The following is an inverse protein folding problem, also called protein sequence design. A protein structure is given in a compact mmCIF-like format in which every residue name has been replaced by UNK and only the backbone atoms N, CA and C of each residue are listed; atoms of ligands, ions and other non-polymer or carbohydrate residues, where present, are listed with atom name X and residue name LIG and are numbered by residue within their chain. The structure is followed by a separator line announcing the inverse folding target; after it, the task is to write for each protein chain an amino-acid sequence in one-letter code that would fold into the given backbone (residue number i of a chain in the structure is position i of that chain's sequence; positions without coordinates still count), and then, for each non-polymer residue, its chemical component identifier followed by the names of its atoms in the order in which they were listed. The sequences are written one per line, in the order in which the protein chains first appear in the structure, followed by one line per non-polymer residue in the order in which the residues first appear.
data_IF_821186047523
#
_entry.id   IF_821186047523
#
_cell.length_a   1.000
_cell.length_b   1.000
_cell.length_c   1.000
_cell.angle_alpha   90.00
_cell.angle_beta   90.00
_cell.angle_gamma   90.00
#
_symmetry.space_group_name_H-M   'P 1'
#
loop_
_entity.id
_entity.type
_entity.pdbx_description
1 polymer ?
2 non-polymer ?
3 water ?
#
# COMPACT_ATOMS: atom_id res chain seq x y z
N UNK A 10 -7.52 -17.13 -22.93
CA UNK A 10 -7.82 -15.70 -23.24
C UNK A 10 -6.60 -14.93 -23.80
N UNK A 11 -6.42 -13.73 -23.23
CA UNK A 11 -5.56 -12.65 -23.72
C UNK A 11 -5.87 -11.41 -22.86
N UNK A 12 -5.05 -10.37 -22.99
CA UNK A 12 -5.10 -9.28 -22.07
C UNK A 12 -6.25 -8.35 -22.41
N UNK A 13 -6.59 -8.31 -23.69
CA UNK A 13 -7.65 -7.42 -24.17
C UNK A 13 -9.00 -7.91 -23.70
N UNK A 14 -9.13 -9.22 -23.48
CA UNK A 14 -10.40 -9.81 -23.04
C UNK A 14 -10.58 -9.60 -21.55
N UNK A 15 -9.50 -9.70 -20.79
CA UNK A 15 -9.58 -9.48 -19.33
C UNK A 15 -9.86 -8.01 -19.04
N UNK A 16 -9.41 -7.13 -19.92
CA UNK A 16 -9.65 -5.68 -19.79
C UNK A 16 -11.14 -5.40 -20.05
N UNK A 17 -11.71 -6.07 -21.06
CA UNK A 17 -13.11 -5.93 -21.37
C UNK A 17 -13.98 -6.34 -20.20
N UNK A 18 -13.63 -7.46 -19.57
CA UNK A 18 -14.28 -7.98 -18.38
C UNK A 18 -14.22 -6.99 -17.17
N UNK A 19 -13.08 -6.34 -16.95
CA UNK A 19 -12.96 -5.23 -16.00
C UNK A 19 -13.80 -4.01 -16.38
N UNK A 20 -13.92 -3.74 -17.68
CA UNK A 20 -14.74 -2.65 -18.11
C UNK A 20 -16.19 -2.90 -17.69
N UNK A 21 -16.65 -4.15 -17.87
CA UNK A 21 -17.97 -4.56 -17.44
C UNK A 21 -18.13 -4.54 -15.90
N UNK A 22 -17.13 -5.04 -15.18
CA UNK A 22 -17.11 -5.05 -13.71
C UNK A 22 -17.31 -3.68 -13.10
N UNK A 23 -16.72 -2.67 -13.71
CA UNK A 23 -16.74 -1.29 -13.21
C UNK A 23 -18.12 -0.67 -13.10
N UNK A 24 -19.01 -1.11 -13.99
CA UNK A 24 -20.40 -0.71 -14.02
C UNK A 24 -21.19 -1.00 -12.74
N UNK A 25 -20.78 -2.02 -11.95
CA UNK A 25 -21.46 -2.31 -10.66
C UNK A 25 -20.94 -1.54 -9.47
N UNK A 26 -20.01 -0.60 -9.65
CA UNK A 26 -19.40 0.11 -8.50
C UNK A 26 -20.43 0.86 -7.61
N UNK A 27 -20.19 0.89 -6.30
CA UNK A 27 -21.02 1.66 -5.37
C UNK A 27 -20.18 2.81 -4.85
N UNK A 28 -20.40 3.99 -5.44
CA UNK A 28 -19.48 5.13 -5.29
C UNK A 28 -20.18 6.51 -5.14
N UNK A 29 -21.10 6.63 -4.16
CA UNK A 29 -21.85 7.90 -4.11
C UNK A 29 -21.07 9.09 -3.55
N UNK A 30 -19.89 8.87 -2.99
CA UNK A 30 -19.15 9.94 -2.35
C UNK A 30 -18.03 10.47 -3.28
N UNK A 31 -17.18 9.58 -3.81
CA UNK A 31 -16.17 9.94 -4.82
C UNK A 31 -16.73 10.04 -6.23
N UNK A 32 -17.83 9.32 -6.51
CA UNK A 32 -18.41 9.25 -7.85
C UNK A 32 -17.52 8.54 -8.90
N UNK A 33 -16.40 7.96 -8.44
CA UNK A 33 -15.31 7.47 -9.28
C UNK A 33 -15.32 5.94 -9.39
N UNK A 34 -15.89 5.39 -10.45
CA UNK A 34 -16.00 3.93 -10.62
C UNK A 34 -14.69 3.29 -11.05
N UNK A 35 -14.36 2.16 -10.41
CA UNK A 35 -13.23 1.28 -10.83
C UNK A 35 -13.70 -0.17 -11.01
N UNK A 36 -13.14 -0.86 -11.98
CA UNK A 36 -13.38 -2.29 -12.16
C UNK A 36 -12.06 -3.08 -12.19
N UNK A 37 -12.10 -4.35 -11.81
CA UNK A 37 -11.00 -5.30 -11.94
C UNK A 37 -11.54 -6.68 -12.40
N UNK A 38 -10.73 -7.48 -13.04
CA UNK A 38 -11.09 -8.84 -13.43
C UNK A 38 -9.86 -9.67 -13.20
N UNK A 39 -10.04 -10.83 -12.60
CA UNK A 39 -8.97 -11.71 -12.13
C UNK A 39 -9.10 -13.03 -12.85
N UNK A 40 -7.99 -13.55 -13.34
CA UNK A 40 -8.02 -14.78 -14.11
C UNK A 40 -7.31 -15.89 -13.33
N UNK A 41 -7.98 -17.03 -13.14
CA UNK A 41 -7.34 -18.19 -12.51
C UNK A 41 -6.53 -19.06 -13.50
N UNK A 42 -5.52 -19.76 -12.97
CA UNK A 42 -4.77 -20.81 -13.70
C UNK A 42 -5.65 -21.69 -14.58
N UNK A 43 -6.85 -22.01 -14.10
CA UNK A 43 -7.84 -22.79 -14.85
C UNK A 43 -8.61 -21.98 -15.89
N UNK A 44 -8.43 -20.65 -15.93
CA UNK A 44 -9.21 -19.79 -16.84
C UNK A 44 -10.60 -19.35 -16.37
N UNK A 45 -10.83 -19.36 -15.06
CA UNK A 45 -12.02 -18.75 -14.48
C UNK A 45 -11.81 -17.24 -14.27
N UNK A 46 -12.84 -16.44 -14.56
CA UNK A 46 -12.72 -15.02 -14.35
C UNK A 46 -13.59 -14.59 -13.17
N UNK A 47 -12.99 -13.76 -12.31
CA UNK A 47 -13.71 -13.11 -11.19
C UNK A 47 -13.65 -11.58 -11.34
N UNK A 48 -14.82 -10.94 -11.27
CA UNK A 48 -14.96 -9.52 -11.47
C UNK A 48 -15.09 -8.83 -10.13
N UNK A 49 -14.64 -7.60 -10.03
CA UNK A 49 -14.90 -6.80 -8.84
C UNK A 49 -15.01 -5.33 -9.16
N UNK A 50 -15.49 -4.58 -8.19
CA UNK A 50 -15.64 -3.13 -8.28
C UNK A 50 -15.38 -2.52 -6.90
N UNK A 51 -15.11 -1.22 -6.88
CA UNK A 51 -14.94 -0.53 -5.63
C UNK A 51 -16.30 -0.33 -4.94
N UNK A 52 -16.31 -0.38 -3.59
CA UNK A 52 -17.55 -0.24 -2.76
C UNK A 52 -17.24 0.75 -1.67
N UNK A 53 -17.92 1.91 -1.67
CA UNK A 53 -17.62 3.04 -0.74
C UNK A 53 -18.49 3.07 0.51
N UNK A 54 -18.07 3.88 1.48
CA UNK A 54 -18.78 4.06 2.77
C UNK A 54 -18.73 5.55 3.15
N UNK A 55 -19.72 6.03 3.88
CA UNK A 55 -19.75 7.44 4.35
C UNK A 55 -18.58 7.74 5.27
N UNK A 56 -18.13 6.69 5.96
CA UNK A 56 -16.85 6.67 6.64
C UNK A 56 -15.79 6.21 5.62
N UNK A 57 -15.11 7.20 5.05
CA UNK A 57 -14.15 7.01 3.96
C UNK A 57 -13.18 5.82 4.19
N UNK A 58 -12.62 5.72 5.40
CA UNK A 58 -11.68 4.62 5.76
C UNK A 58 -12.16 3.17 5.53
N UNK A 59 -13.47 2.99 5.43
CA UNK A 59 -14.07 1.68 5.20
C UNK A 59 -14.35 1.35 3.72
N UNK A 60 -13.95 2.24 2.81
CA UNK A 60 -14.07 2.00 1.35
C UNK A 60 -13.25 0.79 0.88
N UNK A 61 -13.78 0.02 -0.07
CA UNK A 61 -13.06 -1.13 -0.60
C UNK A 61 -12.81 -1.11 -2.11
N UNK A 62 -11.56 -1.37 -2.51
CA UNK A 62 -11.16 -1.32 -3.90
C UNK A 62 -11.50 -2.50 -4.73
N UNK A 63 -11.69 -2.23 -6.02
CA UNK A 63 -12.03 -3.22 -7.02
C UNK A 63 -11.20 -4.48 -6.98
N UNK A 64 -9.89 -4.30 -6.84
CA UNK A 64 -8.90 -5.39 -6.92
C UNK A 64 -9.12 -6.38 -5.76
N UNK A 65 -9.36 -5.80 -4.58
CA UNK A 65 -9.73 -6.57 -3.37
C UNK A 65 -11.04 -7.31 -3.47
N UNK A 66 -12.09 -6.65 -3.97
CA UNK A 66 -13.37 -7.31 -4.17
C UNK A 66 -13.22 -8.52 -5.09
N UNK A 67 -12.43 -8.43 -6.16
CA UNK A 67 -12.23 -9.58 -7.06
C UNK A 67 -11.50 -10.71 -6.34
N UNK A 68 -10.41 -10.35 -5.65
CA UNK A 68 -9.49 -11.32 -4.99
C UNK A 68 -10.17 -12.10 -3.87
N UNK A 69 -10.89 -11.37 -3.03
CA UNK A 69 -11.65 -11.94 -1.92
C UNK A 69 -12.81 -12.78 -2.37
N UNK A 70 -13.41 -12.43 -3.50
CA UNK A 70 -14.42 -13.28 -4.14
C UNK A 70 -13.85 -14.62 -4.58
N UNK A 71 -12.70 -14.59 -5.26
CA UNK A 71 -12.03 -15.82 -5.70
C UNK A 71 -11.63 -16.71 -4.52
N UNK A 72 -10.99 -16.13 -3.52
CA UNK A 72 -10.67 -16.87 -2.31
C UNK A 72 -11.91 -17.53 -1.68
N UNK A 73 -13.02 -16.79 -1.62
CA UNK A 73 -14.22 -17.27 -0.95
C UNK A 73 -14.83 -18.44 -1.71
N UNK A 74 -14.55 -18.55 -3.01
CA UNK A 74 -15.07 -19.63 -3.82
C UNK A 74 -14.07 -20.76 -3.95
N UNK A 75 -12.96 -20.68 -3.21
CA UNK A 75 -11.96 -21.75 -3.27
C UNK A 75 -10.85 -21.65 -4.31
N UNK A 76 -10.75 -20.55 -5.04
CA UNK A 76 -9.66 -20.40 -6.01
C UNK A 76 -8.51 -19.59 -5.41
N UNK A 77 -7.31 -20.10 -5.51
CA UNK A 77 -6.15 -19.47 -4.87
C UNK A 77 -4.98 -19.30 -5.84
N UNK A 78 -5.14 -19.72 -7.10
CA UNK A 78 -4.05 -19.73 -8.06
C UNK A 78 -4.39 -18.82 -9.28
N UNK A 79 -3.76 -17.65 -9.27
CA UNK A 79 -4.07 -16.57 -10.17
C UNK A 79 -2.93 -16.30 -11.11
N UNK A 80 -3.29 -16.16 -12.38
CA UNK A 80 -2.37 -15.99 -13.47
C UNK A 80 -2.28 -14.52 -13.94
N UNK A 81 -3.39 -13.77 -13.94
CA UNK A 81 -3.38 -12.34 -14.31
C UNK A 81 -4.51 -11.50 -13.67
N UNK A 82 -4.27 -10.21 -13.50
CA UNK A 82 -5.35 -9.25 -13.22
C UNK A 82 -5.36 -7.99 -14.17
N UNK A 83 -6.56 -7.52 -14.55
CA UNK A 83 -6.76 -6.26 -15.26
C UNK A 83 -7.49 -5.28 -14.37
N UNK A 84 -7.10 -4.02 -14.40
CA UNK A 84 -7.74 -2.95 -13.61
C UNK A 84 -8.04 -1.71 -14.51
N UNK A 85 -9.28 -1.18 -14.42
CA UNK A 85 -9.79 -0.14 -15.31
C UNK A 85 -10.52 1.03 -14.58
N UNK A 86 -10.18 2.26 -14.96
CA UNK A 86 -10.81 3.50 -14.45
C UNK A 86 -10.78 4.61 -15.52
N UNK A 87 -11.64 5.61 -15.38
CA UNK A 87 -11.69 6.76 -16.32
C UNK A 87 -10.62 7.78 -15.96
N UNK A 88 -9.37 7.40 -16.13
CA UNK A 88 -8.20 8.26 -15.92
C UNK A 88 -7.58 8.67 -17.26
N UNK A 89 -6.72 9.69 -17.21
CA UNK A 89 -5.95 10.17 -18.38
C UNK A 89 -4.89 9.19 -18.83
N UNK A 90 -4.04 8.77 -17.89
CA UNK A 90 -3.13 7.65 -18.12
C UNK A 90 -3.59 6.46 -17.26
N UNK A 91 -3.17 5.22 -17.59
CA UNK A 91 -3.61 4.11 -16.72
C UNK A 91 -3.03 4.26 -15.32
N UNK A 92 -3.85 4.13 -14.27
CA UNK A 92 -3.31 4.30 -12.91
C UNK A 92 -3.14 2.98 -12.22
N UNK A 93 -2.06 2.89 -11.41
CA UNK A 93 -1.78 1.64 -10.74
C UNK A 93 -2.61 1.61 -9.47
N UNK A 94 -2.82 0.42 -8.89
CA UNK A 94 -3.54 0.25 -7.62
C UNK A 94 -2.90 1.03 -6.47
N UNK A 95 -3.68 1.39 -5.47
CA UNK A 95 -3.19 2.11 -4.32
C UNK A 95 -2.36 1.13 -3.52
N UNK A 96 -1.52 1.63 -2.62
CA UNK A 96 -0.56 0.78 -1.92
C UNK A 96 -1.14 -0.34 -1.11
N UNK A 97 -2.33 -0.14 -0.56
CA UNK A 97 -3.04 -1.18 0.17
C UNK A 97 -3.49 -2.33 -0.74
N UNK A 98 -3.96 -2.00 -1.96
CA UNK A 98 -4.25 -3.06 -2.94
C UNK A 98 -3.01 -3.83 -3.33
N UNK A 99 -1.88 -3.13 -3.42
CA UNK A 99 -0.63 -3.79 -3.84
C UNK A 99 -0.21 -4.82 -2.84
N UNK A 100 -0.49 -4.50 -1.58
CA UNK A 100 -0.09 -5.37 -0.48
C UNK A 100 -0.96 -6.60 -0.46
N UNK A 101 -2.24 -6.45 -0.77
CA UNK A 101 -3.10 -7.65 -0.86
C UNK A 101 -2.67 -8.57 -1.99
N UNK A 102 -2.36 -8.04 -3.15
CA UNK A 102 -1.96 -8.84 -4.30
C UNK A 102 -0.68 -9.62 -4.07
N UNK A 103 0.28 -8.99 -3.39
CA UNK A 103 1.52 -9.64 -2.95
C UNK A 103 1.28 -10.87 -2.05
N UNK A 104 0.27 -10.81 -1.19
CA UNK A 104 -0.05 -11.94 -0.30
C UNK A 104 -0.78 -13.05 -1.04
N UNK A 105 -1.64 -12.70 -1.96
CA UNK A 105 -2.50 -13.70 -2.60
C UNK A 105 -2.01 -14.15 -3.96
N UNK A 106 -1.04 -13.45 -4.57
CA UNK A 106 -0.54 -13.81 -5.89
C UNK A 106 0.99 -13.96 -5.94
N UNK A 107 1.46 -14.54 -7.03
CA UNK A 107 2.89 -14.74 -7.26
C UNK A 107 3.51 -13.47 -7.80
N UNK A 108 4.80 -13.29 -7.55
CA UNK A 108 5.48 -12.06 -7.94
C UNK A 108 5.45 -11.79 -9.48
N UNK A 109 5.44 -12.87 -10.25
CA UNK A 109 5.37 -12.83 -11.69
C UNK A 109 3.96 -12.64 -12.22
N UNK A 110 2.91 -12.59 -11.38
CA UNK A 110 1.57 -12.46 -11.97
C UNK A 110 1.42 -11.08 -12.63
N UNK A 111 0.76 -11.18 -13.79
CA UNK A 111 0.62 -10.14 -14.76
C UNK A 111 -0.50 -9.18 -14.34
N UNK A 112 -0.21 -7.88 -14.45
CA UNK A 112 -1.13 -6.79 -14.10
C UNK A 112 -1.28 -5.86 -15.35
N UNK A 113 -2.48 -5.76 -15.91
CA UNK A 113 -2.77 -4.82 -16.99
C UNK A 113 -3.52 -3.60 -16.41
N UNK A 114 -2.93 -2.43 -16.43
CA UNK A 114 -3.63 -1.22 -16.03
C UNK A 114 -4.15 -0.60 -17.32
N UNK A 115 -5.45 -0.35 -17.39
CA UNK A 115 -6.02 0.28 -18.54
C UNK A 115 -6.94 1.49 -18.20
N UNK A 116 -7.29 2.30 -19.20
CA UNK A 116 -8.33 3.31 -19.07
C UNK A 116 -9.45 3.05 -20.09
N UNK A 117 -10.37 3.97 -20.28
CA UNK A 117 -11.44 3.77 -21.26
C UNK A 117 -11.12 4.30 -22.68
N UNK A 118 -9.91 4.84 -22.88
CA UNK A 118 -9.50 5.54 -24.13
C UNK A 118 -8.30 4.91 -24.80
N UNK A 119 -8.20 3.58 -24.81
CA UNK A 119 -7.01 2.95 -25.35
C UNK A 119 -5.79 2.67 -24.47
N UNK A 120 -5.34 3.59 -23.59
CA UNK A 120 -4.04 3.41 -22.90
C UNK A 120 -3.97 2.06 -22.14
N UNK A 121 -2.85 1.36 -22.30
CA UNK A 121 -2.53 0.18 -21.53
C UNK A 121 -1.10 0.20 -21.03
N UNK A 122 -0.91 -0.02 -19.72
CA UNK A 122 0.40 -0.41 -19.17
C UNK A 122 0.30 -1.82 -18.56
N UNK A 123 1.19 -2.71 -19.01
CA UNK A 123 1.32 -4.01 -18.42
C UNK A 123 2.47 -3.99 -17.39
N UNK A 124 2.30 -4.61 -16.22
CA UNK A 124 3.38 -4.66 -15.23
C UNK A 124 3.30 -5.99 -14.50
N UNK A 125 3.81 -6.08 -13.27
CA UNK A 125 3.71 -7.34 -12.48
C UNK A 125 3.45 -6.99 -11.06
N UNK A 126 2.86 -7.95 -10.31
CA UNK A 126 2.61 -7.77 -8.86
C UNK A 126 3.90 -7.34 -8.14
N UNK A 127 5.00 -8.05 -8.43
CA UNK A 127 6.33 -7.75 -7.87
C UNK A 127 6.89 -6.40 -8.20
N UNK A 128 6.77 -5.99 -9.46
CA UNK A 128 7.29 -4.69 -9.87
C UNK A 128 6.54 -3.53 -9.23
N UNK A 129 5.32 -3.78 -8.80
CA UNK A 129 4.44 -2.75 -8.29
C UNK A 129 4.76 -2.44 -6.83
N UNK A 130 5.38 -3.39 -6.15
CA UNK A 130 5.74 -3.20 -4.77
C UNK A 130 7.16 -3.62 -4.45
N UNK A 131 8.14 -2.79 -4.77
CA UNK A 131 9.53 -3.18 -4.55
C UNK A 131 9.88 -3.50 -3.08
N UNK A 132 10.70 -4.54 -2.89
CA UNK A 132 11.06 -5.00 -1.57
C UNK A 132 9.99 -5.71 -0.72
N UNK A 133 8.78 -5.90 -1.25
CA UNK A 133 7.69 -6.53 -0.48
C UNK A 133 7.90 -8.03 -0.26
N UNK B 10 19.58 17.16 11.90
CA UNK B 10 20.16 15.89 12.44
C UNK B 10 20.36 14.81 11.37
N UNK B 11 21.38 13.99 11.58
CA UNK B 11 21.73 12.96 10.62
C UNK B 11 20.90 11.69 10.78
N UNK B 12 21.06 10.79 9.80
CA UNK B 12 20.27 9.60 9.70
C UNK B 12 20.51 8.64 10.86
N UNK B 13 21.69 8.73 11.45
CA UNK B 13 22.07 7.85 12.54
C UNK B 13 21.33 8.23 13.82
N UNK B 14 21.10 9.53 14.01
CA UNK B 14 20.33 10.06 15.15
C UNK B 14 18.79 9.84 14.97
N UNK B 15 18.27 10.04 13.79
CA UNK B 15 16.86 9.73 13.51
C UNK B 15 16.52 8.23 13.67
N UNK B 16 17.44 7.37 13.29
CA UNK B 16 17.29 5.93 13.53
C UNK B 16 17.26 5.63 15.04
N UNK B 17 18.10 6.28 15.82
CA UNK B 17 18.03 6.09 17.27
C UNK B 17 16.65 6.50 17.85
N UNK B 18 16.13 7.62 17.40
CA UNK B 18 14.79 8.05 17.77
C UNK B 18 13.76 6.95 17.47
N UNK B 19 13.89 6.27 16.33
CA UNK B 19 12.98 5.18 15.98
C UNK B 19 13.14 3.95 16.84
N UNK B 20 14.34 3.77 17.32
CA UNK B 20 14.63 2.66 18.21
C UNK B 20 13.98 2.92 19.54
N UNK B 21 14.00 4.18 19.98
CA UNK B 21 13.31 4.62 21.19
C UNK B 21 11.76 4.59 21.06
N UNK B 22 11.26 5.12 19.94
CA UNK B 22 9.83 5.09 19.65
C UNK B 22 9.20 3.68 19.71
N UNK B 23 9.93 2.70 19.21
CA UNK B 23 9.54 1.31 19.09
C UNK B 23 9.24 0.59 20.40
N UNK B 24 9.98 0.99 21.46
CA UNK B 24 9.84 0.46 22.82
C UNK B 24 8.43 0.70 23.40
N UNK B 25 7.68 1.61 22.77
CA UNK B 25 6.38 2.05 23.23
C UNK B 25 5.25 1.30 22.54
N UNK B 26 5.61 0.47 21.56
CA UNK B 26 4.63 -0.31 20.73
C UNK B 26 3.61 -1.13 21.49
N UNK B 27 2.36 -1.12 20.99
CA UNK B 27 1.28 -1.90 21.59
C UNK B 27 0.92 -3.08 20.67
N UNK B 28 1.44 -4.27 21.00
CA UNK B 28 1.39 -5.44 20.06
C UNK B 28 1.22 -6.81 20.74
N UNK B 29 0.10 -7.05 21.45
CA UNK B 29 -0.10 -8.37 22.10
C UNK B 29 -0.44 -9.57 21.17
N UNK B 30 -0.86 -9.30 19.94
CA UNK B 30 -1.28 -10.35 19.03
C UNK B 30 -0.13 -10.89 18.15
N UNK B 31 0.74 -9.99 17.69
CA UNK B 31 1.91 -10.35 16.89
C UNK B 31 3.16 -10.32 17.73
N UNK B 32 3.17 -9.54 18.81
CA UNK B 32 4.36 -9.34 19.60
C UNK B 32 5.51 -8.76 18.78
N UNK B 33 5.19 -8.18 17.61
CA UNK B 33 6.21 -7.64 16.72
C UNK B 33 6.27 -6.10 16.80
N UNK B 34 7.26 -5.56 17.50
CA UNK B 34 7.40 -4.09 17.73
C UNK B 34 8.08 -3.32 16.58
N UNK B 35 7.37 -2.35 16.01
CA UNK B 35 7.97 -1.38 15.04
C UNK B 35 7.98 0.06 15.62
N UNK B 36 9.00 0.83 15.23
CA UNK B 36 9.11 2.23 15.57
C UNK B 36 9.49 3.11 14.38
N UNK B 37 9.10 4.40 14.43
CA UNK B 37 9.44 5.39 13.41
C UNK B 37 9.69 6.77 14.01
N UNK B 38 10.37 7.60 13.26
CA UNK B 38 10.68 8.91 13.69
C UNK B 38 10.68 9.79 12.47
N UNK B 39 9.89 10.85 12.52
CA UNK B 39 9.68 11.76 11.36
C UNK B 39 10.29 13.09 11.71
N UNK B 40 11.05 13.66 10.78
CA UNK B 40 11.78 14.90 10.94
C UNK B 40 11.14 15.93 10.01
N UNK B 41 10.80 17.08 10.58
CA UNK B 41 10.23 18.23 9.88
C UNK B 41 11.36 19.11 9.26
N UNK B 42 11.04 19.97 8.28
CA UNK B 42 12.03 20.99 7.79
C UNK B 42 12.58 21.90 8.87
N UNK B 43 11.84 22.13 9.94
CA UNK B 43 12.32 22.95 11.09
C UNK B 43 13.14 22.15 12.10
N UNK B 44 13.29 20.84 11.93
CA UNK B 44 14.14 20.04 12.83
C UNK B 44 13.48 19.32 14.00
N UNK B 45 12.14 19.38 14.12
CA UNK B 45 11.42 18.66 15.15
C UNK B 45 11.22 17.17 14.77
N UNK B 46 11.27 16.29 15.75
CA UNK B 46 11.08 14.88 15.50
C UNK B 46 9.73 14.43 16.08
N UNK B 47 8.97 13.68 15.28
CA UNK B 47 7.80 12.95 15.75
C UNK B 47 8.01 11.43 15.76
N UNK B 48 7.87 10.87 16.96
CA UNK B 48 8.00 9.46 17.21
C UNK B 48 6.64 8.76 17.05
N UNK B 49 6.66 7.54 16.53
CA UNK B 49 5.49 6.72 16.36
C UNK B 49 5.78 5.24 16.51
N UNK B 50 4.79 4.49 16.94
CA UNK B 50 4.87 3.03 17.05
C UNK B 50 3.59 2.35 16.53
N UNK B 51 3.66 1.04 16.29
CA UNK B 51 2.47 0.31 15.86
C UNK B 51 1.56 0.04 17.05
N UNK B 52 0.26 -0.01 16.76
CA UNK B 52 -0.80 -0.21 17.79
C UNK B 52 -1.84 -1.21 17.27
N UNK B 53 -1.92 -2.39 17.88
CA UNK B 53 -2.81 -3.45 17.39
C UNK B 53 -4.26 -3.47 17.95
N UNK B 54 -5.08 -4.29 17.31
CA UNK B 54 -6.43 -4.57 17.74
C UNK B 54 -6.65 -6.07 17.60
N UNK B 55 -7.47 -6.64 18.48
CA UNK B 55 -7.86 -8.04 18.41
C UNK B 55 -8.59 -8.33 17.08
N UNK B 56 -9.23 -7.29 16.56
CA UNK B 56 -9.78 -7.25 15.22
C UNK B 56 -8.68 -6.70 14.28
N UNK B 57 -7.94 -7.61 13.66
CA UNK B 57 -6.64 -7.33 13.04
C UNK B 57 -6.66 -6.20 12.01
N UNK B 58 -7.75 -6.12 11.24
CA UNK B 58 -7.93 -5.02 10.27
C UNK B 58 -7.83 -3.59 10.81
N UNK B 59 -7.87 -3.44 12.14
CA UNK B 59 -7.77 -2.11 12.79
C UNK B 59 -6.39 -1.81 13.37
N UNK B 60 -5.45 -2.72 13.13
CA UNK B 60 -4.06 -2.52 13.56
C UNK B 60 -3.49 -1.31 12.85
N UNK B 61 -2.73 -0.48 13.58
CA UNK B 61 -2.10 0.67 12.98
C UNK B 61 -0.56 0.70 13.09
N UNK B 62 0.09 1.02 11.97
CA UNK B 62 1.56 1.02 11.84
C UNK B 62 2.29 2.23 12.38
N UNK B 63 3.52 2.01 12.82
CA UNK B 63 4.37 3.07 13.36
C UNK B 63 4.43 4.32 12.50
N UNK B 64 4.49 4.11 11.20
CA UNK B 64 4.80 5.17 10.26
C UNK B 64 3.61 6.13 10.28
N UNK B 65 2.41 5.54 10.26
CA UNK B 65 1.16 6.29 10.27
C UNK B 65 0.90 7.02 11.58
N UNK B 66 1.20 6.37 12.70
CA UNK B 66 1.17 7.02 13.99
C UNK B 66 2.03 8.28 13.96
N UNK B 67 3.31 8.15 13.60
CA UNK B 67 4.19 9.33 13.54
C UNK B 67 3.62 10.46 12.67
N UNK B 68 3.14 10.10 11.47
CA UNK B 68 2.63 11.08 10.50
C UNK B 68 1.35 11.80 10.98
N UNK B 69 0.42 11.02 11.55
CA UNK B 69 -0.84 11.57 12.01
C UNK B 69 -0.60 12.52 13.20
N UNK B 70 0.34 12.17 14.09
CA UNK B 70 0.75 13.03 15.21
C UNK B 70 1.37 14.36 14.74
N UNK B 71 2.19 14.31 13.70
CA UNK B 71 2.74 15.55 13.10
C UNK B 71 1.64 16.47 12.47
N UNK B 72 0.78 15.88 11.64
CA UNK B 72 -0.38 16.63 11.12
C UNK B 72 -1.23 17.25 12.25
N UNK B 73 -1.57 16.46 13.26
CA UNK B 73 -2.37 16.92 14.40
C UNK B 73 -1.73 18.12 15.18
N UNK B 74 -0.44 18.36 15.06
CA UNK B 74 0.16 19.52 15.67
C UNK B 74 0.35 20.65 14.67
N UNK B 75 -0.04 20.45 13.43
CA UNK B 75 0.03 21.50 12.44
C UNK B 75 1.33 21.55 11.66
N UNK B 76 2.14 20.51 11.80
CA UNK B 76 3.37 20.34 11.01
C UNK B 76 3.11 19.59 9.72
N UNK B 77 3.50 20.18 8.59
CA UNK B 77 3.20 19.63 7.28
C UNK B 77 4.41 19.48 6.34
N UNK B 78 5.59 19.96 6.71
CA UNK B 78 6.73 19.90 5.81
C UNK B 78 7.74 18.93 6.40
N UNK B 79 7.87 17.76 5.76
CA UNK B 79 8.73 16.68 6.25
C UNK B 79 9.93 16.40 5.33
N UNK B 80 11.10 16.29 5.94
CA UNK B 80 12.34 16.03 5.24
C UNK B 80 12.77 14.55 5.23
N UNK B 81 12.53 13.85 6.33
CA UNK B 81 12.85 12.41 6.39
C UNK B 81 12.09 11.62 7.44
N UNK B 82 12.15 10.31 7.26
CA UNK B 82 11.60 9.37 8.22
C UNK B 82 12.50 8.15 8.32
N UNK B 83 12.64 7.64 9.55
CA UNK B 83 13.39 6.43 9.83
C UNK B 83 12.44 5.37 10.39
N UNK B 84 12.65 4.12 10.06
CA UNK B 84 11.77 3.05 10.46
C UNK B 84 12.63 1.84 10.92
N UNK B 85 12.26 1.26 12.06
CA UNK B 85 13.05 0.21 12.69
C UNK B 85 12.23 -0.95 13.18
N UNK B 86 12.71 -2.15 12.87
CA UNK B 86 12.19 -3.42 13.43
C UNK B 86 13.31 -4.43 13.54
N UNK B 87 13.11 -5.44 14.38
CA UNK B 87 14.04 -6.55 14.61
C UNK B 87 13.87 -7.62 13.54
N UNK B 88 14.21 -7.26 12.31
CA UNK B 88 14.24 -8.14 11.15
C UNK B 88 15.69 -8.47 10.72
N UNK B 89 15.83 -9.53 9.94
CA UNK B 89 17.13 -9.95 9.42
C UNK B 89 17.76 -8.85 8.55
N UNK B 90 17.04 -8.51 7.49
CA UNK B 90 17.39 -7.36 6.69
C UNK B 90 16.41 -6.21 6.95
N UNK B 91 16.79 -4.97 6.61
CA UNK B 91 15.78 -3.94 6.81
C UNK B 91 14.58 -4.23 5.92
N UNK B 92 13.39 -4.11 6.50
CA UNK B 92 12.16 -4.37 5.77
C UNK B 92 11.46 -3.04 5.52
N UNK B 93 10.87 -2.89 4.30
CA UNK B 93 10.32 -1.57 3.93
C UNK B 93 8.90 -1.47 4.45
N UNK B 94 8.31 -0.27 4.43
CA UNK B 94 6.90 -0.15 4.87
C UNK B 94 5.93 -1.02 4.06
N UNK B 95 4.83 -1.42 4.70
CA UNK B 95 3.77 -2.15 4.02
C UNK B 95 3.11 -1.19 3.03
N UNK B 96 2.35 -1.71 2.09
CA UNK B 96 1.85 -0.90 0.98
C UNK B 96 0.93 0.22 1.38
N UNK B 97 0.14 0.00 2.44
CA UNK B 97 -0.76 1.04 2.97
C UNK B 97 0.01 2.18 3.64
N UNK B 98 1.14 1.92 4.29
CA UNK B 98 1.90 3.03 4.82
C UNK B 98 2.56 3.83 3.74
N UNK B 99 2.97 3.13 2.68
CA UNK B 99 3.63 3.80 1.58
C UNK B 99 2.73 4.84 0.95
N UNK B 100 1.46 4.45 0.78
CA UNK B 100 0.39 5.31 0.23
C UNK B 100 0.12 6.57 1.07
N UNK B 101 0.17 6.45 2.38
CA UNK B 101 -0.02 7.59 3.27
C UNK B 101 1.20 8.49 3.20
N UNK B 102 2.36 7.89 3.18
CA UNK B 102 3.60 8.65 3.05
C UNK B 102 3.60 9.49 1.79
N UNK B 103 3.10 8.93 0.70
CA UNK B 103 2.91 9.61 -0.59
C UNK B 103 1.94 10.80 -0.52
N UNK B 104 0.87 10.65 0.24
CA UNK B 104 -0.11 11.74 0.43
C UNK B 104 0.51 12.93 1.17
N UNK B 105 1.31 12.65 2.19
CA UNK B 105 1.78 13.67 3.13
C UNK B 105 3.19 14.15 2.90
N UNK B 106 3.99 13.37 2.19
CA UNK B 106 5.38 13.75 1.92
C UNK B 106 5.66 13.92 0.41
N UNK B 107 6.74 14.63 0.12
CA UNK B 107 7.28 14.76 -1.25
C UNK B 107 7.97 13.51 -1.73
N UNK B 108 8.10 13.39 -3.03
CA UNK B 108 8.66 12.21 -3.64
C UNK B 108 10.13 11.97 -3.22
N UNK B 109 10.85 13.07 -3.00
CA UNK B 109 12.27 13.08 -2.64
C UNK B 109 12.53 12.92 -1.15
N UNK B 110 11.50 12.85 -0.32
CA UNK B 110 11.77 12.69 1.11
C UNK B 110 12.43 11.33 1.42
N UNK B 111 13.45 11.44 2.28
CA UNK B 111 14.33 10.31 2.60
C UNK B 111 13.68 9.36 3.60
N UNK B 112 13.85 8.06 3.32
CA UNK B 112 13.38 6.97 4.16
C UNK B 112 14.57 6.09 4.56
N UNK B 113 14.89 5.97 5.84
CA UNK B 113 15.98 5.09 6.28
C UNK B 113 15.33 3.91 6.91
N UNK B 114 15.51 2.74 6.31
CA UNK B 114 14.97 1.49 6.86
C UNK B 114 16.09 0.86 7.62
N UNK B 115 15.82 0.35 8.80
CA UNK B 115 16.90 -0.19 9.60
C UNK B 115 16.43 -1.32 10.51
N UNK B 116 17.37 -2.13 11.00
CA UNK B 116 17.06 -3.16 12.00
C UNK B 116 17.85 -2.88 13.25
N UNK B 117 17.89 -3.82 14.19
CA UNK B 117 18.58 -3.55 15.46
C UNK B 117 20.05 -3.92 15.43
N UNK B 118 20.50 -4.51 14.31
CA UNK B 118 21.89 -5.01 14.13
C UNK B 118 22.70 -4.19 13.12
N UNK B 119 22.36 -2.90 13.00
CA UNK B 119 23.13 -1.97 12.19
C UNK B 119 22.84 -1.87 10.70
N UNK B 120 22.03 -2.79 10.14
CA UNK B 120 21.73 -2.76 8.69
C UNK B 120 20.88 -1.54 8.33
N UNK B 121 21.19 -0.94 7.18
CA UNK B 121 20.58 0.28 6.75
C UNK B 121 20.38 0.29 5.25
N UNK B 122 19.16 0.60 4.84
CA UNK B 122 18.81 0.89 3.48
C UNK B 122 18.10 2.25 3.45
N UNK B 123 18.72 3.17 2.75
CA UNK B 123 18.19 4.45 2.42
C UNK B 123 17.44 4.40 1.07
N UNK B 124 16.19 4.88 1.04
CA UNK B 124 15.46 5.05 -0.21
C UNK B 124 14.69 6.38 -0.20
N UNK B 125 13.67 6.51 -1.04
CA UNK B 125 12.78 7.69 -1.02
C UNK B 125 11.33 7.23 -1.03
N UNK B 126 10.48 8.14 -0.60
CA UNK B 126 9.03 7.90 -0.64
C UNK B 126 8.58 7.49 -2.05
N UNK B 127 9.04 8.22 -3.08
CA UNK B 127 8.64 7.98 -4.47
C UNK B 127 9.04 6.61 -4.96
N UNK B 128 10.32 6.29 -4.79
CA UNK B 128 10.85 4.97 -5.18
C UNK B 128 10.14 3.82 -4.51
N UNK B 129 9.55 4.06 -3.35
CA UNK B 129 8.85 3.01 -2.59
C UNK B 129 7.54 2.61 -3.23
N UNK B 130 7.01 3.51 -4.02
CA UNK B 130 5.69 3.27 -4.65
C UNK B 130 5.68 3.78 -6.13
N UNK B 131 6.26 2.97 -7.05
CA UNK B 131 6.27 3.18 -8.51
C UNK B 131 4.91 3.64 -9.09
N UNK B 132 4.90 4.84 -9.67
CA UNK B 132 3.69 5.36 -10.32
C UNK B 132 2.60 5.91 -9.42
N UNK B 133 2.89 6.12 -8.14
CA UNK B 133 1.93 6.74 -7.21
C UNK B 133 2.03 8.28 -7.25
X LIG C 1 -6.83 0.02 -3.80
X LIG D 1 2.44 -0.12 7.42
#
# INVERSE_FOLDING_TARGET
GSSHHHHHHMNSKQLIQEAIEARKQAYVPYSKFQVGAALLTQDGKVYRGCNVENASYGLCNCAERTALFKAVSEGDKEFVAIAIVADTKRPVPPCGACRQVMVELCKQDTKVYLSNLHGDVQETTVGELLPGAFLAEDLHE
GSSHHHHHHMNSKQLIQEAIEARKQAYVPYSKFQVGAALLTQDGKVYRGCNVENASYGLCNCAERTALFKAVSEGDKEFVAIAIVADTKRPVPPCGACRQVMVELCKQDTKVYLSNLHGDVQETTVGELLPGAFLAEDLHE
ZN ZN
ZN ZN
#
